data_IF_263108822211
#
_entry.id   IF_263108822211
#
_cell.length_a   1.000
_cell.length_b   1.000
_cell.length_c   1.000
_cell.angle_alpha   90.00
_cell.angle_beta   90.00
_cell.angle_gamma   90.00
#
_symmetry.space_group_name_H-M   'P 1'
#
loop_
_entity.id
_entity.type
_entity.pdbx_description
1 polymer ?
#
# COMPACT_ATOMS: atom_id res chain seq x y z
N UNK A 1 -10.94 -2.81 20.72
CA UNK A 1 -11.54 -3.98 19.70
C UNK A 1 -10.11 -4.92 20.32
N UNK A 2 -10.77 -5.74 20.95
CA UNK A 2 -9.94 -7.39 21.11
C UNK A 2 -10.28 -7.97 20.20
N UNK A 3 -8.51 -8.30 19.59
CA UNK A 3 -8.45 -9.32 18.23
C UNK A 3 -8.43 -10.48 19.18
N UNK A 4 -9.78 -11.41 18.61
CA UNK A 4 -9.42 -13.01 19.70
C UNK A 4 -8.75 -13.51 18.28
N UNK A 5 -7.57 -14.20 18.99
CA UNK A 5 -6.44 -14.80 18.12
C UNK A 5 -6.81 -16.31 18.82
N UNK A 6 -7.95 -17.11 18.16
CA UNK A 6 -8.08 -18.40 17.96
C UNK A 6 -6.58 -19.11 17.91
N UNK A 7 -6.16 -20.06 18.94
CA UNK A 7 -4.88 -20.53 18.59
C UNK A 7 -5.26 -22.05 18.05
N UNK A 8 -4.49 -22.23 16.73
CA UNK A 8 -4.24 -23.25 16.08
C UNK A 8 -2.82 -24.42 16.19
N UNK A 9 -3.27 -25.36 16.25
CA UNK A 9 -1.54 -25.81 16.94
C UNK A 9 -0.52 -26.79 15.78
N UNK A 10 -0.01 -25.92 14.84
CA UNK A 10 1.65 -26.29 14.73
C UNK A 10 2.71 -24.95 14.25
N UNK A 11 3.22 -24.67 15.29
CA UNK A 11 3.60 -23.14 14.95
C UNK A 11 5.19 -22.85 15.32
N UNK A 12 5.95 -23.77 14.20
CA UNK A 12 7.31 -23.50 13.96
C UNK A 12 7.38 -23.48 12.46
N UNK A 13 8.29 -22.43 11.79
CA UNK A 13 8.51 -21.78 10.40
C UNK A 13 7.30 -21.34 9.92
N UNK A 14 6.72 -20.02 10.58
CA UNK A 14 5.62 -18.81 10.13
C UNK A 14 6.66 -17.70 10.30
N UNK A 15 8.09 -17.38 9.94
CA UNK A 15 8.55 -15.87 10.53
C UNK A 15 8.46 -14.90 9.61
N UNK A 16 8.09 -13.90 9.40
CA UNK A 16 8.05 -13.47 8.23
C UNK A 16 9.38 -12.47 8.24
N UNK A 17 10.61 -12.96 6.95
CA UNK A 17 11.85 -12.66 6.60
C UNK A 17 12.18 -11.58 5.63
N UNK A 18 13.06 -10.80 6.37
CA UNK A 18 13.65 -10.16 5.64
C UNK A 18 14.21 -10.61 3.79
N UNK A 19 13.87 -10.12 3.13
CA UNK A 19 13.70 -11.06 1.66
C UNK A 19 15.20 -11.01 1.42
N UNK A 20 16.21 -9.45 1.75
CA UNK A 20 17.32 -9.61 1.29
C UNK A 20 18.69 -10.60 2.68
N UNK A 21 18.28 -10.40 3.82
CA UNK A 21 19.02 -11.01 4.71
C UNK A 21 18.40 -12.21 5.33
N UNK A 22 17.83 -12.26 5.27
CA UNK A 22 16.49 -13.14 5.99
C UNK A 22 16.34 -13.29 7.41
N UNK A 23 16.95 -11.60 7.73
CA UNK A 23 16.82 -11.68 9.18
C UNK A 23 15.21 -11.86 9.95
N UNK A 24 14.84 -12.30 11.12
CA UNK A 24 13.32 -12.16 11.08
C UNK A 24 12.75 -10.97 11.62
N UNK A 25 11.64 -10.73 10.76
CA UNK A 25 11.09 -9.56 11.11
C UNK A 25 10.21 -9.13 11.85
N UNK A 26 10.84 -8.59 12.91
CA UNK A 26 9.77 -8.07 14.40
C UNK A 26 8.41 -6.93 13.79
N UNK A 27 7.16 -6.99 14.28
CA UNK A 27 6.59 -5.73 13.84
C UNK A 27 6.19 -4.98 15.21
N UNK A 28 6.36 -3.69 15.03
CA UNK A 28 6.47 -2.74 15.95
C UNK A 28 5.94 -1.01 15.34
N UNK A 29 4.43 -1.16 16.49
CA UNK A 29 3.96 -0.41 16.07
C UNK A 29 4.79 1.34 16.01
N UNK A 30 4.88 2.17 14.74
CA UNK A 30 5.12 3.23 14.92
C UNK A 30 4.47 4.23 14.30
N UNK A 31 4.42 5.38 14.43
CA UNK A 31 3.78 6.75 13.83
C UNK A 31 4.50 6.24 12.20
N UNK A 32 3.36 6.39 10.81
CA UNK A 32 3.88 6.03 9.84
C UNK A 32 2.91 7.32 8.47
N UNK A 33 3.29 7.15 7.36
CA UNK A 33 2.44 8.24 6.60
C UNK A 33 2.08 7.53 5.08
N UNK A 34 1.12 7.84 5.23
CA UNK A 34 0.35 6.66 4.25
C UNK A 34 -0.39 7.85 2.85
N UNK A 35 -0.23 7.34 1.63
CA UNK A 35 -1.04 8.48 0.51
C UNK A 35 -2.24 7.42 0.16
N UNK A 36 -3.48 7.63 0.41
CA UNK A 36 -4.74 6.88 0.11
C UNK A 36 -4.66 7.78 -1.65
N UNK A 37 -5.02 6.01 -2.24
CA UNK A 37 -4.79 6.12 -3.62
C UNK A 37 -6.17 5.59 -4.11
N UNK A 38 -7.12 5.51 -3.44
CA UNK A 38 -8.61 5.00 -3.76
C UNK A 38 -9.05 5.71 -5.26
N UNK A 39 -8.91 7.15 -5.51
CA UNK A 39 -8.86 7.98 -6.12
C UNK A 39 -8.33 7.86 -7.49
N UNK A 40 -6.80 7.43 -7.03
CA UNK A 40 -5.64 7.30 -8.17
C UNK A 40 -6.19 5.68 -9.11
N UNK A 41 -6.65 4.77 -8.28
CA UNK A 41 -6.52 3.59 -8.81
C UNK A 41 -7.85 3.16 -9.09
N UNK A 42 -9.34 4.35 -9.29
CA UNK A 42 -10.47 4.03 -9.64
C UNK A 42 -10.28 4.83 -10.98
N UNK A 43 -9.62 5.93 -11.13
CA UNK A 43 -9.16 6.74 -12.65
C UNK A 43 -8.11 5.79 -13.45
N UNK A 44 -7.55 4.96 -12.60
CA UNK A 44 -6.71 4.32 -13.37
C UNK A 44 -7.35 2.80 -14.09
N UNK A 45 -8.36 2.50 -13.30
CA UNK A 45 -9.40 1.64 -13.64
C UNK A 45 -9.95 1.36 -15.09
N UNK A 46 -10.77 3.07 -14.92
CA UNK A 46 -10.94 3.41 -16.06
C UNK A 46 -10.79 3.90 -17.25
N UNK A 47 -9.45 4.06 -16.98
CA UNK A 47 -8.26 4.05 -18.09
C UNK A 47 -7.88 3.11 -18.89
N UNK A 48 -8.10 1.90 -18.32
CA UNK A 48 -8.08 0.75 -18.68
C UNK A 48 -9.08 -0.54 -19.13
N UNK A 49 -10.36 0.45 -18.94
CA UNK A 49 -11.51 -0.15 -19.19
C UNK A 49 -11.62 0.78 -20.95
N UNK A 50 -11.78 2.01 -20.50
CA UNK A 50 -11.80 2.80 -21.83
C UNK A 50 -10.49 2.93 -23.07
N UNK A 51 -10.16 1.58 -22.55
CA UNK A 51 -9.02 1.64 -23.92
C UNK A 51 -7.97 2.35 -23.93
N UNK A 52 -7.54 3.60 -22.80
CA UNK A 52 -6.58 4.97 -22.62
C UNK A 52 -5.40 4.14 -22.52
N UNK A 53 -4.95 3.11 -21.41
CA UNK A 53 -4.50 2.46 -20.87
C UNK A 53 -4.31 1.21 -21.32
N UNK A 54 -3.37 0.37 -22.22
CA UNK A 54 -3.20 -1.10 -22.13
C UNK A 54 -2.63 -1.70 -21.57
N UNK A 55 -2.79 -3.17 -20.86
CA UNK A 55 -1.73 -4.46 -20.21
C UNK A 55 -1.55 -5.03 -21.03
N UNK A 56 -0.65 -5.12 -20.92
CA UNK A 56 0.01 -6.46 -21.83
C UNK A 56 1.11 -7.29 -20.95
N UNK A 57 0.79 -8.54 -21.19
CA UNK A 57 -0.20 -9.05 -21.55
C UNK A 57 -1.44 -9.14 -21.39
N UNK A 58 -2.26 -9.17 -22.20
CA UNK A 58 -3.99 -8.61 -21.71
C UNK A 58 -4.51 -9.61 -20.58
N UNK A 59 -4.12 -10.83 -20.62
CA UNK A 59 -4.79 -11.84 -19.13
C UNK A 59 -4.18 -11.75 -17.83
N UNK A 60 -2.98 -10.38 -17.84
CA UNK A 60 -2.79 -9.63 -16.42
C UNK A 60 -3.56 -8.69 -15.89
N UNK A 61 -4.78 -8.10 -17.34
CA UNK A 61 -5.37 -6.96 -16.81
C UNK A 61 -6.22 -7.31 -15.53
N UNK A 62 -7.10 -9.17 -15.29
CA UNK A 62 -7.90 -9.30 -14.11
C UNK A 62 -7.04 -9.01 -13.12
N UNK A 63 -5.91 -9.31 -13.32
CA UNK A 63 -5.07 -9.56 -11.42
C UNK A 63 -4.22 -8.30 -11.16
N UNK A 64 -4.13 -7.20 -12.37
CA UNK A 64 -3.95 -5.76 -12.55
C UNK A 64 -4.77 -5.13 -11.33
N UNK A 65 -5.82 -5.17 -11.95
CA UNK A 65 -7.28 -4.77 -11.58
C UNK A 65 -7.40 -4.60 -10.13
N UNK A 66 -7.59 -6.39 -9.89
CA UNK A 66 -7.44 -7.13 -8.41
C UNK A 66 -6.18 -5.89 -7.37
N UNK A 67 -5.48 -5.68 -7.56
CA UNK A 67 -4.43 -5.49 -7.07
C UNK A 67 -4.41 -3.90 -6.93
N UNK A 68 -4.67 -3.31 -7.53
CA UNK A 68 -4.58 -2.01 -7.83
C UNK A 68 -5.76 -1.55 -7.14
N UNK A 69 -7.20 -2.31 -6.87
CA UNK A 69 -8.60 -1.64 -6.03
C UNK A 69 -8.48 -2.78 -5.07
N UNK A 70 -7.38 -3.20 -4.40
CA UNK A 70 -7.35 -4.26 -3.13
C UNK A 70 -6.37 -3.03 -2.37
N UNK A 71 -4.99 -2.55 -2.78
CA UNK A 71 -4.45 -2.05 -2.06
C UNK A 71 -4.26 -0.81 -2.26
N UNK A 72 -4.93 -0.10 -1.28
CA UNK A 72 -5.02 1.43 -2.15
C UNK A 72 -4.71 2.73 -1.10
N UNK A 73 -3.75 1.83 -0.22
CA UNK A 73 -2.53 2.39 0.77
C UNK A 73 -1.32 2.64 0.17
N UNK A 74 -0.97 3.59 -0.34
CA UNK A 74 0.87 3.80 -0.50
C UNK A 74 2.00 4.50 0.37
N UNK A 75 2.81 3.59 0.88
CA UNK A 75 3.51 4.05 2.48
C UNK A 75 4.26 5.10 1.86
N UNK A 76 4.42 6.10 2.78
CA UNK A 76 5.28 7.03 2.24
C UNK A 76 6.17 7.39 3.22
N UNK A 77 7.81 7.71 3.06
CA UNK A 77 8.64 7.75 3.95
C UNK A 77 9.23 9.23 4.13
N UNK A 78 9.32 9.39 5.58
CA UNK A 78 9.44 10.68 6.21
C UNK A 78 10.34 10.61 7.67
N UNK A 79 10.46 11.66 7.78
CA UNK A 79 11.03 11.67 9.38
C UNK A 79 10.17 13.10 9.74
N UNK A 80 9.47 14.07 9.22
CA UNK A 80 8.69 14.41 9.45
C UNK A 80 7.12 14.46 8.78
N UNK A 81 5.91 15.08 9.25
CA UNK A 81 4.57 14.93 8.43
C UNK A 81 4.94 16.12 6.88
N UNK A 82 5.26 17.14 7.15
CA UNK A 82 5.91 17.91 5.94
C UNK A 82 6.55 17.42 5.38
N UNK A 83 7.96 16.48 5.65
CA UNK A 83 8.89 15.90 4.64
C UNK A 83 8.01 14.77 3.95
N UNK A 84 7.44 14.42 4.51
CA UNK A 84 6.40 12.71 4.04
C UNK A 84 5.39 13.52 2.96
N UNK A 85 4.84 14.54 3.11
CA UNK A 85 3.62 15.16 2.29
C UNK A 85 4.26 15.45 0.84
N UNK A 86 5.56 16.50 1.31
CA UNK A 86 6.10 16.84 -0.08
C UNK A 86 6.65 16.24 -0.68
N UNK A 87 7.31 14.51 -0.33
CA UNK A 87 7.77 13.25 -0.97
C UNK A 87 6.86 13.02 -1.85
N UNK A 88 5.41 12.82 -1.18
CA UNK A 88 3.94 11.91 -1.92
C UNK A 88 4.06 13.36 -3.06
N UNK A 89 3.54 14.41 -2.63
CA UNK A 89 3.50 15.55 -3.93
C UNK A 89 4.55 15.22 -5.34
N UNK A 90 6.13 15.17 -4.49
CA UNK A 90 7.15 14.86 -5.28
C UNK A 90 7.37 13.43 -6.71
N UNK A 91 6.38 12.32 -5.67
CA UNK A 91 6.80 11.26 -6.14
C UNK A 91 5.21 10.53 -6.81
N UNK A 92 4.20 11.07 -6.44
CA UNK A 92 3.41 10.84 -6.78
C UNK A 92 2.52 11.90 -7.66
N UNK A 93 2.65 13.38 -8.08
CA UNK A 93 1.70 14.25 -8.30
C UNK A 93 0.77 14.73 -7.38
N UNK A 94 0.45 13.69 -6.69
CA UNK A 94 -0.17 14.16 -5.59
C UNK A 94 -0.18 15.77 -4.81
N UNK A 95 -1.59 16.22 -4.34
CA UNK A 95 -1.62 17.59 -3.27
C UNK A 95 -0.53 17.20 -1.72
N UNK A 96 -0.15 18.17 -1.50
CA UNK A 96 0.51 17.81 -0.14
C UNK A 96 -0.79 17.53 1.07
N UNK A 97 -1.80 18.15 0.61
CA UNK A 97 -3.50 18.54 1.47
C UNK A 97 -3.78 16.95 1.17
N UNK A 98 -3.44 16.14 0.22
CA UNK A 98 -4.14 15.23 0.34
C UNK A 98 -3.91 13.44 1.13
N UNK A 99 -2.73 13.90 1.70
CA UNK A 99 -1.76 13.33 2.56
C UNK A 99 -2.17 13.44 4.12
N UNK A 100 -3.57 12.79 3.91
CA UNK A 100 -4.24 12.80 5.29
C UNK A 100 -3.53 11.64 6.40
N UNK A 101 -3.36 12.04 7.67
CA UNK A 101 -3.01 11.32 9.30
C UNK A 101 -3.94 10.20 9.43
N UNK A 102 -3.79 9.28 9.48
CA UNK A 102 -4.67 8.12 9.93
C UNK A 102 -4.59 8.50 11.34
N UNK A 103 -5.39 9.27 12.35
CA UNK A 103 -5.39 8.62 13.99
C UNK A 103 -6.03 7.64 14.10
N UNK A 104 -5.81 6.91 13.79
CA UNK A 104 -6.71 5.48 13.78
C UNK A 104 -7.85 5.71 14.91
#
# INVERSE_FOLDING_TARGET
MEISLSSSPNREDRDDKHSRSGDIIEPLLKKQWFVRCEEMAKKAAQAVEDGQLEIIPHFYTKTWKELVVQHQERWVWGRSDDEARQRAAVKYGVKPEDCHFDSG
#
